data_IF_675728876207
#
_entry.id   IF_675728876207
#
_cell.length_a   1.000
_cell.length_b   1.000
_cell.length_c   1.000
_cell.angle_alpha   90.00
_cell.angle_beta   90.00
_cell.angle_gamma   90.00
#
_symmetry.space_group_name_H-M   'P 1'
#
loop_
_entity.id
_entity.type
_entity.pdbx_description
1 polymer ?
#
# COMPACT_ATOMS: atom_id res chain seq x y z
N UNK A 1 5.38 16.35 -1.32
CA UNK A 1 4.45 16.43 -2.68
C UNK A 1 3.24 15.24 -2.41
N UNK A 2 1.72 15.25 -2.53
CA UNK A 2 1.10 14.59 -2.20
C UNK A 2 0.76 14.51 -3.83
N UNK A 3 0.72 12.76 -4.49
CA UNK A 3 -0.23 12.96 -5.88
C UNK A 3 -1.34 11.54 -5.66
N UNK A 4 -2.59 11.52 -5.97
CA UNK A 4 -3.06 10.46 -6.09
C UNK A 4 -3.01 9.62 -6.99
N UNK A 5 -3.13 8.08 -6.63
CA UNK A 5 -3.16 7.10 -7.46
C UNK A 5 -4.02 6.26 -7.76
N UNK A 6 -4.18 5.45 -8.35
CA UNK A 6 -4.67 3.92 -9.41
C UNK A 6 -4.26 2.59 -8.56
N UNK A 7 -4.52 1.50 -8.24
CA UNK A 7 -3.47 0.55 -7.58
C UNK A 7 -4.33 -0.99 -7.99
N UNK A 8 -4.03 -1.43 -9.50
CA UNK A 8 -4.49 -2.30 -10.09
C UNK A 8 -3.86 -3.78 -9.02
N UNK A 9 -4.69 -4.39 -8.18
CA UNK A 9 -3.92 -5.56 -7.57
C UNK A 9 -4.89 -6.80 -7.76
N UNK A 10 -3.76 -7.69 -8.97
CA UNK A 10 -4.53 -9.37 -8.73
C UNK A 10 -4.41 -10.00 -7.05
N UNK A 11 -5.49 -10.25 -6.84
CA UNK A 11 -5.59 -11.11 -5.59
C UNK A 11 -6.54 -12.10 -5.67
N UNK A 12 -6.69 -13.17 -5.29
CA UNK A 12 -7.22 -14.19 -4.81
C UNK A 12 -8.16 -14.76 -6.43
N UNK A 13 -7.44 -14.46 -7.59
CA UNK A 13 -8.04 -14.47 -9.22
C UNK A 13 -8.92 -13.43 -9.38
N UNK A 14 -8.47 -12.50 -8.43
CA UNK A 14 -9.35 -11.19 -8.68
C UNK A 14 -8.61 -9.63 -9.20
N UNK A 15 -9.09 -9.15 -10.14
CA UNK A 15 -9.05 -7.62 -10.41
C UNK A 15 -9.31 -6.69 -9.14
N UNK A 16 -8.72 -6.84 -8.14
CA UNK A 16 -9.51 -5.19 -7.56
C UNK A 16 -8.59 -3.80 -7.89
N UNK A 17 -8.98 -2.83 -7.92
CA UNK A 17 -8.50 -1.63 -7.79
C UNK A 17 -9.01 -0.69 -6.66
N UNK A 18 -7.46 -0.28 -5.95
CA UNK A 18 -7.72 0.65 -4.54
C UNK A 18 -7.53 2.01 -5.35
N UNK A 19 -7.92 3.08 -4.05
CA UNK A 19 -7.12 4.58 -4.38
C UNK A 19 -6.20 4.54 -3.17
N UNK A 20 -4.89 5.54 -3.40
CA UNK A 20 -3.98 5.93 -3.15
C UNK A 20 -3.96 7.41 -3.20
N UNK A 21 -2.36 7.57 -2.14
CA UNK A 21 -1.89 8.65 -2.58
C UNK A 21 -0.18 8.14 -2.27
N UNK A 22 0.53 8.65 -2.79
CA UNK A 22 1.89 9.18 -2.70
C UNK A 22 2.41 10.09 -2.54
N UNK A 23 2.91 10.29 -1.39
CA UNK A 23 3.50 11.54 -0.20
C UNK A 23 5.19 11.28 -0.85
N UNK A 24 5.60 11.97 -1.25
CA UNK A 24 7.27 12.32 -1.60
C UNK A 24 7.64 13.52 -0.03
N UNK A 25 8.56 12.83 0.51
CA UNK A 25 9.57 13.64 1.78
C UNK A 25 10.82 14.27 0.83
N UNK A 26 11.67 14.70 1.22
CA UNK A 26 13.34 15.42 1.00
C UNK A 26 13.80 14.02 1.18
N UNK A 27 13.49 12.55 1.43
CA UNK A 27 14.64 11.50 2.07
C UNK A 27 13.41 10.26 1.98
N UNK A 28 12.78 10.24 1.27
CA UNK A 28 11.90 8.99 1.30
C UNK A 28 10.23 9.05 0.42
N UNK A 29 9.39 8.47 0.45
CA UNK A 29 8.29 8.35 0.35
C UNK A 29 7.41 7.43 1.27
N UNK A 30 5.98 8.09 1.45
CA UNK A 30 5.13 6.56 1.88
C UNK A 30 3.67 6.57 0.65
N UNK A 31 3.59 5.53 0.44
CA UNK A 31 1.86 5.16 -0.05
C UNK A 31 0.51 5.05 1.19
N UNK A 32 -0.12 5.85 0.76
CA UNK A 32 -1.16 5.86 1.64
C UNK A 32 -2.39 4.94 0.51
N UNK A 33 -3.02 3.73 1.17
CA UNK A 33 -4.07 3.03 0.12
C UNK A 33 -5.21 2.91 0.63
N UNK A 34 -6.11 3.41 0.51
CA UNK A 34 -7.62 3.14 1.04
C UNK A 34 -7.80 0.99 0.63
N UNK A 35 -7.87 0.51 1.77
CA UNK A 35 -8.15 -0.18 1.37
C UNK A 35 -9.86 -0.94 2.87
N UNK A 36 -10.89 -0.77 1.59
CA UNK A 36 -12.37 -1.41 2.17
C UNK A 36 -12.49 -0.09 3.57
N UNK A 37 -12.14 1.21 3.12
CA UNK A 37 -12.29 1.84 4.05
C UNK A 37 -11.13 2.13 5.27
N UNK A 38 -10.01 1.26 4.90
CA UNK A 38 -8.85 1.35 5.86
C UNK A 38 -7.62 1.43 5.31
N UNK A 39 -7.15 2.82 5.90
CA UNK A 39 -5.91 3.48 5.10
C UNK A 39 -5.05 2.80 5.76
N UNK A 40 -3.79 2.06 5.23
CA UNK A 40 -2.71 1.26 5.01
C UNK A 40 -1.85 2.25 4.77
N UNK A 41 -0.79 2.02 5.17
CA UNK A 41 0.36 2.76 4.93
C UNK A 41 1.69 1.82 4.40
N UNK A 42 2.70 2.15 3.48
CA UNK A 42 3.41 1.50 2.94
C UNK A 42 4.69 2.24 2.77
N UNK A 43 5.61 2.02 3.13
CA UNK A 43 6.96 2.41 3.21
C UNK A 43 8.19 1.45 3.30
N UNK A 44 9.33 2.76 3.02
CA UNK A 44 10.82 1.41 3.00
C UNK A 44 11.03 1.13 4.39
N UNK A 45 11.58 0.37 5.13
CA UNK A 45 11.99 0.25 6.08
C UNK A 45 13.72 0.70 6.03
N UNK A 46 14.30 0.22 7.23
CA UNK A 46 15.92 0.89 7.63
C UNK A 46 16.50 -0.30 6.47
N UNK A 47 16.02 -1.20 6.11
CA UNK A 47 16.77 -2.46 4.80
C UNK A 47 16.53 -1.98 3.49
N UNK A 48 14.85 -1.07 3.71
CA UNK A 48 15.17 -0.50 2.49
C UNK A 48 13.65 -1.20 1.66
N UNK A 49 13.31 -2.47 2.32
CA UNK A 49 12.08 -3.43 2.17
C UNK A 49 11.25 -2.73 2.46
N UNK A 50 10.11 -2.85 1.47
CA UNK A 50 8.52 -2.40 1.54
C UNK A 50 7.94 -2.84 3.17
N UNK A 51 7.36 -2.29 3.79
CA UNK A 51 6.43 -2.74 5.14
C UNK A 51 5.43 -1.96 5.21
N UNK A 52 4.24 -2.69 5.45
CA UNK A 52 3.07 -2.24 5.73
C UNK A 52 2.49 -1.65 7.29
N UNK A 53 1.87 -0.70 7.75
CA UNK A 53 1.75 0.13 9.05
C UNK A 53 0.11 -0.10 8.62
N UNK A 54 -0.46 -0.92 9.36
CA UNK A 54 -1.91 -1.22 10.11
C UNK A 54 -2.30 -0.41 10.89
N UNK A 55 -3.23 0.60 11.37
CA UNK A 55 -3.89 1.22 12.76
C UNK A 55 -4.95 -0.16 13.14
N UNK A 56 -4.35 -0.54 14.16
CA UNK A 56 -5.23 -1.64 15.20
C UNK A 56 -6.84 -0.70 15.34
N UNK A 57 -7.24 0.75 15.07
CA UNK A 57 -8.12 1.20 15.49
C UNK A 57 -9.35 0.77 14.31
N UNK A 58 -9.01 0.74 13.08
CA UNK A 58 -9.07 1.27 12.05
C UNK A 58 -10.53 -0.38 10.92
N UNK A 59 -9.31 -1.38 11.33
CA UNK A 59 -9.06 -2.99 10.48
C UNK A 59 -10.75 -3.35 10.69
N UNK A 60 -12.17 -2.97 10.69
CA UNK A 60 -13.26 -3.77 11.27
C UNK A 60 -14.16 -3.82 9.74
N UNK A 61 -13.84 -5.02 8.72
CA UNK A 61 -12.83 -6.36 9.45
C UNK A 61 -11.59 -5.87 9.08
N UNK A 62 -10.62 -6.30 9.34
CA UNK A 62 -8.78 -6.81 9.52
C UNK A 62 -8.40 -7.04 7.93
N UNK A 63 -7.68 -6.13 7.82
CA UNK A 63 -7.06 -6.02 6.39
C UNK A 63 -6.30 -7.26 6.07
N UNK A 64 -6.52 -8.05 5.19
CA UNK A 64 -5.96 -9.47 4.78
C UNK A 64 -4.56 -9.40 4.66
N UNK A 65 -3.54 -10.37 4.99
CA UNK A 65 -2.34 -10.12 5.26
C UNK A 65 -2.06 -10.78 4.08
N UNK A 66 -2.26 -11.15 3.03
CA UNK A 66 -1.99 -11.59 1.82
C UNK A 66 -2.39 -10.69 0.28
N UNK A 67 -3.60 -9.95 0.81
CA UNK A 67 -3.88 -8.35 0.23
C UNK A 67 -2.55 -7.48 0.80
N UNK A 68 -1.97 -7.32 1.71
CA UNK A 68 -0.99 -6.57 1.90
C UNK A 68 0.32 -6.48 1.21
N UNK A 69 0.39 -8.41 1.24
CA UNK A 69 1.54 -9.03 0.47
C UNK A 69 1.39 -8.54 -1.08
N UNK A 70 0.08 -8.53 -1.33
CA UNK A 70 -0.14 -8.37 -2.80
C UNK A 70 0.00 -7.15 -3.71
N UNK A 71 -0.24 -6.25 -3.13
CA UNK A 71 0.31 -4.70 -2.64
C UNK A 71 1.45 -4.56 -3.12
N UNK A 72 2.42 -5.34 -1.92
CA UNK A 72 3.63 -5.15 -1.62
C UNK A 72 4.37 -5.77 -3.05
N UNK A 73 3.84 -6.81 -3.60
CA UNK A 73 4.21 -7.29 -4.71
C UNK A 73 4.18 -6.32 -6.05
N UNK A 74 3.16 -5.40 -6.11
CA UNK A 74 3.04 -4.57 -7.05
C UNK A 74 3.48 -3.92 -6.98
N UNK A 75 3.94 -2.89 -6.06
CA UNK A 75 4.62 -2.14 -6.13
C UNK A 75 6.22 -2.46 -6.49
N UNK A 76 6.76 -3.73 -6.38
CA UNK A 76 7.90 -4.39 -6.35
C UNK A 76 8.38 -4.63 -7.72
N UNK A 77 7.50 -5.01 -8.43
CA UNK A 77 7.27 -5.14 -10.12
C UNK A 77 7.18 -4.03 -10.99
N UNK A 78 6.67 -2.30 -10.52
CA UNK A 78 6.70 -1.83 -11.05
C UNK A 78 7.72 -0.68 -10.96
N UNK A 79 8.93 -1.16 -10.10
CA UNK A 79 10.34 -0.72 -9.97
C UNK A 79 10.58 1.04 -9.35
N UNK A 80 9.30 1.18 -8.89
CA UNK A 80 8.43 2.59 -8.66
C UNK A 80 9.90 3.35 -7.91
N UNK A 81 11.03 3.54 -8.28
CA UNK A 81 11.88 4.46 -7.74
C UNK A 81 13.33 3.46 -7.10
#
# INVERSE_FOLDING_TARGET
MEQPLELPVTYKGEELIFNGRLATFSYGYKLYVDIYGNEVVFERDDEGNLRAIVSDASANPPVEKGLIEAIIELFNELQVL
#
